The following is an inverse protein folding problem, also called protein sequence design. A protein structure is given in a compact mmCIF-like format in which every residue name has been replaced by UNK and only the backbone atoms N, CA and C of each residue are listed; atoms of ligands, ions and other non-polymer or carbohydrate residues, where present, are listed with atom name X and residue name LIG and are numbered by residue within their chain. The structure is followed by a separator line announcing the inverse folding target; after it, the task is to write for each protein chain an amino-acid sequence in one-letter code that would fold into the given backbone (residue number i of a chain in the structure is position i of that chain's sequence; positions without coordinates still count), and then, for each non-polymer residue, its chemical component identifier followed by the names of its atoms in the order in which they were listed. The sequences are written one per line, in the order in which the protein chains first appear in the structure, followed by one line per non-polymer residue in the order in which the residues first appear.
data_IF_253843475631
#
_entry.id   IF_253843475631
#
_cell.length_a   1.000
_cell.length_b   1.000
_cell.length_c   1.000
_cell.angle_alpha   90.00
_cell.angle_beta   90.00
_cell.angle_gamma   90.00
#
_symmetry.space_group_name_H-M   'P 1'
#
loop_
_entity.id
_entity.type
_entity.pdbx_description
1 polymer ?
#
# COMPACT_ATOMS: atom_id res chain seq x y z
N UNK A 1 -16.44 26.35 -4.43
CA UNK A 1 -16.53 24.60 -3.22
C UNK A 1 -17.38 23.94 -4.12
N UNK A 2 -18.33 23.89 -4.99
CA UNK A 2 -18.92 22.72 -5.52
C UNK A 2 -18.50 22.39 -7.04
N UNK A 3 -17.70 23.50 -7.66
CA UNK A 3 -17.28 22.74 -8.57
C UNK A 3 -16.29 22.08 -8.80
N UNK A 4 -15.12 22.29 -7.30
CA UNK A 4 -13.54 21.79 -7.33
C UNK A 4 -14.09 19.81 -6.54
N UNK A 5 -15.10 20.26 -5.50
CA UNK A 5 -15.73 19.10 -4.88
C UNK A 5 -16.70 18.05 -6.33
N UNK A 6 -16.97 18.69 -7.43
CA UNK A 6 -17.09 17.99 -8.50
C UNK A 6 -16.16 17.62 -9.44
N UNK A 7 -15.47 18.16 -9.47
CA UNK A 7 -13.66 17.43 -10.51
C UNK A 7 -13.15 16.47 -9.68
N UNK A 8 -13.17 17.12 -8.10
CA UNK A 8 -12.78 15.93 -7.39
C UNK A 8 -13.54 14.56 -7.25
N UNK A 9 -14.71 14.34 -7.00
CA UNK A 9 -15.43 13.84 -7.17
C UNK A 9 -15.47 12.99 -8.68
N UNK A 10 -15.35 13.30 -9.53
CA UNK A 10 -14.82 13.13 -11.29
C UNK A 10 -13.52 12.16 -11.06
N UNK A 11 -12.91 12.79 -10.31
CA UNK A 11 -11.15 12.27 -10.55
C UNK A 11 -11.40 11.10 -10.16
N UNK A 12 -11.78 11.01 -8.79
CA UNK A 12 -11.49 10.12 -7.59
C UNK A 12 -12.37 8.66 -8.46
N UNK A 13 -14.03 9.00 -8.83
CA UNK A 13 -14.89 7.98 -9.62
C UNK A 13 -14.11 7.25 -10.80
N UNK A 14 -13.62 8.36 -11.57
CA UNK A 14 -13.94 7.93 -13.01
C UNK A 14 -12.24 7.85 -13.66
N UNK A 15 -11.47 8.08 -12.97
CA UNK A 15 -10.15 8.38 -13.13
C UNK A 15 -9.22 7.47 -12.19
N UNK A 16 -9.37 7.79 -10.92
CA UNK A 16 -8.79 6.18 -9.81
C UNK A 16 -9.39 5.66 -9.68
N UNK A 17 -11.17 5.62 -9.73
CA UNK A 17 -11.91 4.55 -9.11
C UNK A 17 -11.83 3.32 -10.66
N UNK A 18 -12.21 3.79 -11.40
CA UNK A 18 -12.16 3.63 -13.21
C UNK A 18 -13.75 2.63 -13.24
N UNK A 19 -14.89 3.60 -12.61
CA UNK A 19 -15.90 2.92 -12.74
C UNK A 19 -16.54 2.57 -13.63
N UNK A 20 -16.34 3.19 -14.99
CA UNK A 20 -16.47 3.13 -16.69
C UNK A 20 -16.01 1.64 -16.64
N UNK A 21 -14.94 1.26 -16.45
CA UNK A 21 -14.14 0.11 -16.77
C UNK A 21 -15.01 -1.09 -15.77
N UNK A 22 -15.21 -0.99 -14.43
CA UNK A 22 -16.09 -2.48 -13.98
C UNK A 22 -17.67 -2.34 -14.40
N UNK A 23 -18.16 -1.17 -15.04
CA UNK A 23 -19.50 -0.87 -15.91
C UNK A 23 -19.26 -1.86 -17.58
N UNK A 24 -18.52 -1.59 -17.93
CA UNK A 24 -17.87 -2.26 -18.88
C UNK A 24 -17.63 -3.20 -18.72
N UNK A 25 -16.86 -4.11 -17.56
CA UNK A 25 -16.96 -5.50 -17.87
C UNK A 25 -17.81 -6.16 -16.83
N UNK A 26 -18.72 -5.64 -16.26
CA UNK A 26 -19.99 -6.00 -16.08
C UNK A 26 -21.15 -6.38 -17.64
N UNK A 27 -20.81 -5.37 -17.95
CA UNK A 27 -21.63 -5.67 -19.46
C UNK A 27 -21.09 -6.82 -20.24
N UNK A 28 -19.73 -6.70 -20.06
CA UNK A 28 -19.55 -8.07 -20.79
C UNK A 28 -19.48 -9.56 -19.72
N UNK A 29 -19.85 -9.49 -18.96
CA UNK A 29 -20.20 -10.65 -17.65
C UNK A 29 -21.41 -11.21 -17.85
N UNK A 30 -22.29 -10.28 -17.99
CA UNK A 30 -23.50 -10.43 -18.59
C UNK A 30 -23.65 -10.42 -19.79
N UNK A 31 -22.94 -10.39 -20.87
CA UNK A 31 -22.90 -10.79 -22.26
C UNK A 31 -22.46 -12.33 -22.44
N UNK A 32 -21.95 -12.89 -21.06
CA UNK A 32 -21.46 -14.57 -21.22
C UNK A 32 -21.99 -14.96 -21.16
N UNK A 33 -23.59 -14.83 -20.47
CA UNK A 33 -24.84 -15.37 -19.81
C UNK A 33 -24.53 -15.78 -18.38
N UNK A 34 -23.53 -14.47 -17.49
CA UNK A 34 -23.58 -14.71 -15.87
C UNK A 34 -24.04 -13.55 -15.63
N UNK A 35 -25.31 -13.51 -14.10
CA UNK A 35 -25.35 -12.54 -13.64
C UNK A 35 -24.39 -12.17 -12.83
N UNK A 36 -24.01 -10.39 -13.33
CA UNK A 36 -22.70 -10.20 -12.05
C UNK A 36 -23.42 -9.76 -10.47
N UNK A 37 -25.12 -10.00 -9.68
CA UNK A 37 -25.38 -10.37 -9.02
C UNK A 37 -25.25 -11.53 -8.26
N UNK A 38 -24.87 -12.34 -8.63
CA UNK A 38 -24.65 -13.63 -8.52
C UNK A 38 -23.24 -14.02 -7.98
N UNK A 39 -23.16 -14.61 -6.80
CA UNK A 39 -21.78 -15.10 -6.55
C UNK A 39 -20.72 -15.14 -6.73
N UNK A 40 -20.52 -15.87 -8.16
CA UNK A 40 -19.56 -16.16 -9.25
C UNK A 40 -19.23 -15.14 -10.45
N UNK A 41 -20.45 -14.49 -10.77
CA UNK A 41 -20.29 -13.10 -11.46
C UNK A 41 -20.02 -11.66 -11.34
N UNK A 42 -20.41 -11.82 -9.48
CA UNK A 42 -19.14 -10.78 -9.31
C UNK A 42 -18.28 -11.13 -8.88
N UNK A 43 -17.73 -12.29 -8.39
CA UNK A 43 -15.97 -12.53 -8.24
C UNK A 43 -15.56 -12.42 -9.13
N UNK A 44 -16.08 -12.78 -10.92
CA UNK A 44 -15.10 -12.70 -11.68
C UNK A 44 -15.40 -11.95 -12.56
N UNK A 45 -16.41 -10.36 -11.97
CA UNK A 45 -16.29 -9.04 -12.51
C UNK A 45 -15.27 -8.42 -11.56
N UNK A 46 -14.88 -8.89 -10.53
CA UNK A 46 -14.33 -8.10 -9.31
C UNK A 46 -12.94 -8.40 -9.55
N UNK A 47 -13.11 -9.75 -10.21
CA UNK A 47 -11.43 -10.31 -10.30
C UNK A 47 -10.44 -9.74 -11.80
N UNK A 48 -11.66 -9.08 -12.71
CA UNK A 48 -10.99 -8.81 -14.08
C UNK A 48 -11.16 -7.61 -13.83
N UNK A 49 -12.00 -6.69 -13.00
CA UNK A 49 -11.85 -5.33 -12.70
C UNK A 49 -10.71 -5.05 -12.41
N UNK A 50 -10.41 -5.57 -11.41
CA UNK A 50 -9.30 -4.99 -10.21
C UNK A 50 -8.15 -5.62 -10.56
N UNK A 51 -7.55 -6.60 -11.26
CA UNK A 51 -6.89 -6.88 -12.55
C UNK A 51 -6.31 -6.26 -13.13
N UNK A 52 -6.97 -5.32 -14.21
CA UNK A 52 -6.85 -4.58 -15.25
C UNK A 52 -6.19 -3.01 -14.29
N UNK A 53 -7.85 -2.91 -13.61
CA UNK A 53 -7.20 -0.95 -12.77
C UNK A 53 -6.33 -1.47 -12.17
N UNK A 54 -5.61 -2.43 -11.01
CA UNK A 54 -4.09 -2.57 -10.62
C UNK A 54 -2.91 -2.42 -11.75
N UNK A 55 -3.16 -3.05 -12.54
CA UNK A 55 -1.76 -3.08 -13.69
C UNK A 55 -2.05 -1.67 -14.36
N UNK A 56 -2.85 -1.23 -14.82
CA UNK A 56 -3.11 0.12 -15.19
C UNK A 56 -1.94 1.20 -14.27
N UNK A 57 -2.90 1.51 -13.39
CA UNK A 57 -2.39 2.03 -12.15
C UNK A 57 -1.36 2.11 -11.71
N UNK A 58 -0.38 1.07 -11.60
CA UNK A 58 0.67 0.72 -11.19
C UNK A 58 1.67 0.99 -12.72
N UNK A 59 0.99 0.67 -14.12
CA UNK A 59 1.79 0.95 -14.91
C UNK A 59 1.92 2.21 -15.29
N UNK A 60 0.91 3.06 -15.28
CA UNK A 60 1.11 4.74 -15.17
C UNK A 60 1.91 5.22 -13.94
N UNK A 61 2.03 4.55 -12.86
CA UNK A 61 2.39 5.11 -11.59
C UNK A 61 4.09 5.01 -11.72
N UNK A 62 4.48 3.49 -12.31
CA UNK A 62 5.84 3.23 -12.01
C UNK A 62 6.71 4.56 -13.65
N UNK A 63 5.65 4.32 -14.43
CA UNK A 63 6.12 5.47 -15.69
C UNK A 63 6.10 6.75 -15.32
N UNK A 64 5.83 7.47 -14.49
CA UNK A 64 5.64 8.52 -14.05
C UNK A 64 6.93 8.97 -12.75
N UNK A 65 7.51 8.09 -11.90
CA UNK A 65 8.38 7.92 -11.70
C UNK A 65 9.57 7.48 -12.18
N UNK A 66 9.64 6.29 -12.61
CA UNK A 66 10.84 6.44 -13.44
C UNK A 66 11.09 7.49 -14.55
N UNK A 67 10.21 7.83 -15.02
CA UNK A 67 10.09 9.51 -15.61
C UNK A 67 11.35 10.11 -14.81
N UNK A 68 10.85 10.82 -13.66
CA UNK A 68 11.04 11.46 -12.76
C UNK A 68 12.41 11.13 -12.48
N UNK A 69 12.79 9.70 -12.38
CA UNK A 69 13.69 9.41 -11.86
C UNK A 69 14.99 9.59 -12.73
N UNK A 70 14.43 9.49 -13.68
CA UNK A 70 15.78 9.92 -14.71
C UNK A 70 16.33 11.33 -14.98
N UNK A 71 15.46 12.59 -13.79
CA UNK A 71 16.41 13.40 -13.71
C UNK A 71 16.89 13.50 -12.58
N UNK A 72 16.51 12.41 -11.89
CA UNK A 72 17.29 12.15 -9.86
C UNK A 72 18.07 10.80 -9.89
N UNK A 73 19.12 10.56 -10.74
CA UNK A 73 20.01 10.06 -9.89
C UNK A 73 20.29 9.40 -8.88
N UNK A 74 20.13 8.01 -8.45
CA UNK A 74 19.92 7.49 -6.95
C UNK A 74 21.21 8.30 -6.24
N UNK A 75 22.56 8.97 -6.42
CA UNK A 75 23.31 9.33 -6.19
C UNK A 75 23.24 10.91 -5.59
N UNK A 76 22.05 11.62 -6.40
CA UNK A 76 21.37 13.06 -5.40
C UNK A 76 20.69 12.22 -4.09
N UNK A 77 19.78 11.63 -4.54
CA UNK A 77 19.19 11.39 -3.21
C UNK A 77 20.13 10.76 -2.45
N UNK A 78 20.85 10.09 -2.46
CA UNK A 78 21.80 9.99 -1.15
C UNK A 78 22.50 11.33 -0.69
N UNK A 79 23.36 12.02 -1.90
CA UNK A 79 23.07 13.33 -0.75
C UNK A 79 22.82 14.11 0.05
N UNK A 80 21.09 13.83 -0.65
CA UNK A 80 19.92 14.87 0.33
C UNK A 80 19.96 13.78 1.28
N UNK A 81 19.91 12.88 1.35
CA UNK A 81 19.17 11.80 2.39
C UNK A 81 20.75 11.50 3.55
N UNK A 82 21.84 11.64 2.96
CA UNK A 82 22.99 11.40 3.98
C UNK A 82 23.52 12.36 4.22
N UNK A 83 22.94 13.57 4.27
CA UNK A 83 22.88 14.52 5.43
C UNK A 83 22.58 14.45 6.76
N UNK A 84 21.65 13.73 6.84
CA UNK A 84 20.62 13.43 8.13
C UNK A 84 20.88 11.74 8.37
N UNK A 85 21.51 11.68 9.46
CA UNK A 85 22.20 10.87 10.44
C UNK A 85 21.15 10.21 11.53
N UNK A 86 21.13 9.04 11.56
CA UNK A 86 20.47 8.11 12.61
C UNK A 86 18.10 8.73 12.66
N UNK A 87 17.93 8.49 13.64
CA UNK A 87 16.49 8.81 13.80
C UNK A 87 16.10 10.11 13.14
N UNK A 88 17.11 10.96 12.62
CA UNK A 88 16.45 12.27 11.89
C UNK A 88 16.49 11.84 10.00
N UNK A 89 16.87 10.76 9.91
CA UNK A 89 16.85 10.46 8.54
C UNK A 89 15.49 9.41 8.39
N UNK A 90 15.81 8.60 9.27
CA UNK A 90 14.12 7.60 9.15
C UNK A 90 12.90 8.84 8.94
N UNK A 91 13.18 9.93 10.17
CA UNK A 91 11.73 10.69 10.24
C UNK A 91 11.61 11.51 8.97
N UNK A 92 12.39 11.56 7.98
CA UNK A 92 12.70 12.55 7.02
C UNK A 92 11.69 11.24 5.84
N UNK A 93 12.04 10.43 6.04
CA UNK A 93 12.00 9.40 4.93
C UNK A 93 10.63 8.51 4.72
N UNK A 94 10.68 8.62 6.72
CA UNK A 94 8.60 7.98 6.72
C UNK A 94 7.90 9.58 6.08
N UNK A 95 8.32 10.30 6.54
CA UNK A 95 7.26 11.94 5.67
C UNK A 95 7.30 12.13 4.37
N UNK A 96 8.43 11.34 3.28
CA UNK A 96 8.54 11.19 2.24
C UNK A 96 7.84 9.68 1.37
N UNK A 97 7.35 9.19 2.19
CA UNK A 97 6.90 7.99 2.21
C UNK A 97 5.23 8.50 2.00
N UNK A 98 4.96 9.30 3.09
CA UNK A 98 3.80 10.31 3.62
C UNK A 98 2.97 10.42 2.66
N UNK A 99 4.36 11.76 1.91
CA UNK A 99 3.75 12.31 0.80
C UNK A 99 3.98 11.89 -0.72
N UNK A 100 4.09 10.90 -0.75
CA UNK A 100 4.35 10.06 -2.02
C UNK A 100 3.13 9.10 -1.98
N UNK A 101 2.28 9.01 -3.03
CA UNK A 101 0.94 8.39 -2.61
C UNK A 101 1.68 6.82 -3.43
N UNK A 102 2.17 6.13 -3.04
CA UNK A 102 2.63 5.17 -3.36
C UNK A 102 1.80 4.04 -2.78
N UNK A 103 1.36 3.00 -3.41
CA UNK A 103 1.06 1.80 -3.01
C UNK A 103 2.24 0.84 -2.78
N UNK A 104 2.02 -0.43 -1.92
CA UNK A 104 3.41 -0.74 -1.57
C UNK A 104 3.72 -1.60 -2.97
N UNK A 105 2.99 -1.61 -3.86
CA UNK A 105 3.59 -2.22 -5.36
C UNK A 105 4.69 -1.25 -5.49
N UNK A 106 4.34 -0.46 -5.58
CA UNK A 106 5.26 0.75 -5.99
C UNK A 106 6.29 1.24 -5.04
N UNK A 107 6.41 1.50 -3.87
CA UNK A 107 7.25 1.60 -2.85
C UNK A 107 8.46 0.56 -2.72
N UNK A 108 7.88 -0.71 -3.18
CA UNK A 108 8.98 -1.69 -2.97
C UNK A 108 9.96 -1.59 -4.43
N UNK A 109 10.08 -1.09 -5.41
CA UNK A 109 11.18 -0.94 -6.12
C UNK A 109 12.01 0.18 -5.87
N UNK A 110 10.98 1.13 -5.01
CA UNK A 110 11.79 2.45 -4.50
C UNK A 110 12.53 1.95 -3.36
N UNK A 111 12.28 1.19 -2.78
CA UNK A 111 13.09 0.50 -1.63
C UNK A 111 14.31 -0.25 -1.81
N UNK A 112 14.40 -0.82 -3.51
CA UNK A 112 15.15 -1.80 -4.22
C UNK A 112 16.05 -0.73 -4.71
N UNK A 113 15.82 0.33 -4.77
CA UNK A 113 16.68 1.45 -5.15
C UNK A 113 17.53 2.36 -4.38
N UNK A 114 16.49 2.58 -3.46
CA UNK A 114 17.40 3.30 -2.06
C UNK A 114 18.14 2.65 -1.62
N UNK A 115 18.25 1.19 -1.48
CA UNK A 115 18.80 0.08 -0.83
C UNK A 115 20.05 -0.38 -1.51
N UNK A 116 20.09 0.13 -3.12
CA UNK A 116 21.05 -0.20 -3.91
C UNK A 116 21.93 0.85 -3.92
N UNK A 117 21.80 1.91 -4.00
CA UNK A 117 22.21 3.48 -3.77
C UNK A 117 22.81 3.46 -2.06
N UNK A 118 22.66 2.69 -1.64
CA UNK A 118 23.57 2.62 -0.15
C UNK A 118 22.88 3.17 0.84
N UNK A 119 21.28 3.32 0.94
CA UNK A 119 21.05 4.20 1.89
C UNK A 119 21.06 3.20 3.20
N UNK A 120 21.13 3.74 4.43
CA UNK A 120 20.84 2.70 5.65
C UNK A 120 19.48 2.23 5.09
N UNK A 121 19.79 0.74 6.14
CA UNK A 121 18.15 0.31 6.37
C UNK A 121 16.97 0.58 7.21
N UNK A 122 17.87 1.48 7.93
CA UNK A 122 16.70 1.93 8.70
C UNK A 122 15.88 3.29 7.99
N UNK A 123 16.06 3.94 7.24
CA UNK A 123 16.17 5.22 6.42
C UNK A 123 14.64 4.40 5.36
N UNK A 124 15.34 2.97 4.60
CA UNK A 124 14.36 2.82 3.58
C UNK A 124 13.19 1.12 3.74
N UNK A 125 13.42 1.28 5.36
CA UNK A 125 12.42 0.78 6.06
C UNK A 125 11.13 2.15 6.53
N UNK A 126 11.69 2.71 7.03
CA UNK A 126 10.76 3.59 7.35
C UNK A 126 9.82 4.13 6.42
N UNK A 127 10.61 4.80 5.29
CA UNK A 127 10.04 4.75 3.74
C UNK A 127 9.00 3.57 3.74
N UNK A 128 9.49 2.45 3.49
CA UNK A 128 8.86 1.22 3.02
C UNK A 128 7.12 1.52 3.81
N UNK A 129 7.48 1.44 5.06
CA UNK A 129 6.72 1.36 6.10
C UNK A 129 5.19 2.42 6.33
N UNK A 130 6.21 3.58 6.00
CA UNK A 130 5.07 4.59 6.28
C UNK A 130 4.63 5.19 4.68
N UNK A 131 4.51 4.60 3.31
CA UNK A 131 4.29 4.65 2.29
C UNK A 131 2.95 4.01 2.22
N UNK A 132 2.40 2.68 2.44
CA UNK A 132 1.23 2.22 2.25
C UNK A 132 0.36 2.36 3.60
N UNK A 133 0.51 2.36 4.27
CA UNK A 133 0.71 2.98 6.18
C UNK A 133 -0.25 4.45 5.87
N UNK A 134 0.05 5.38 5.31
CA UNK A 134 -0.01 6.57 5.66
C UNK A 134 0.60 7.33 4.60
N UNK A 135 -0.48 7.28 3.52
CA UNK A 135 -0.46 8.34 2.28
C UNK A 135 -1.53 9.56 2.55
N UNK A 136 -1.48 10.49 1.75
CA UNK A 136 -1.96 12.31 1.37
C UNK A 136 -3.75 11.65 1.13
N UNK A 137 -3.52 10.56 0.47
CA UNK A 137 -5.37 10.30 -0.16
C UNK A 137 -5.45 9.82 0.89
N UNK A 138 -5.21 8.56 1.69
CA UNK A 138 -6.04 8.09 2.80
C UNK A 138 -6.11 8.93 3.97
N UNK A 139 -5.43 9.80 4.13
CA UNK A 139 -5.42 11.12 4.70
C UNK A 139 -6.75 11.59 4.87
N UNK A 140 -7.30 12.67 3.25
CA UNK A 140 -8.13 13.58 2.83
C UNK A 140 -9.65 12.19 3.37
N UNK A 141 -9.57 11.40 2.47
CA UNK A 141 -10.69 9.90 3.00
C UNK A 141 -11.10 9.46 4.37
N UNK A 142 -10.27 9.72 5.32
CA UNK A 142 -10.20 9.15 6.41
C UNK A 142 -10.67 10.29 6.88
N UNK A 143 -10.41 11.81 6.89
CA UNK A 143 -10.77 13.01 7.07
C UNK A 143 -12.30 13.05 6.63
N UNK A 144 -12.84 12.53 5.57
CA UNK A 144 -14.33 12.66 5.13
C UNK A 144 -15.27 11.69 5.84
N UNK A 145 -14.81 10.74 5.84
CA UNK A 145 -15.34 9.78 6.89
C UNK A 145 -15.72 9.80 8.62
N UNK A 146 -14.58 9.48 8.91
CA UNK A 146 -14.06 9.22 10.26
C UNK A 146 -13.81 10.69 11.41
N UNK A 147 -13.15 11.91 10.69
CA UNK A 147 -13.09 13.48 10.90
C UNK A 147 -12.03 13.69 10.92
N UNK A 148 -11.57 15.03 10.89
CA UNK A 148 -9.84 14.91 10.75
C UNK A 148 -9.31 15.29 11.86
N UNK A 149 -10.10 14.69 13.38
CA UNK A 149 -9.14 14.26 14.42
C UNK A 149 -8.75 13.01 14.27
N UNK A 150 -9.82 12.19 13.83
CA UNK A 150 -9.18 10.42 13.60
C UNK A 150 -8.55 10.30 12.40
N UNK A 151 -8.21 11.09 11.33
CA UNK A 151 -7.09 11.29 10.59
C UNK A 151 -5.78 11.51 10.71
N UNK A 152 -5.57 12.77 11.39
CA UNK A 152 -4.24 13.01 12.37
C UNK A 152 -3.86 12.01 12.82
N UNK A 153 -4.63 11.69 14.34
CA UNK A 153 -4.03 10.95 14.70
C UNK A 153 -3.66 9.68 14.35
N UNK A 154 -4.39 9.09 12.97
CA UNK A 154 -3.74 7.59 12.52
C UNK A 154 -2.82 7.90 11.62
N UNK A 155 -2.46 8.89 10.92
CA UNK A 155 -0.98 9.50 10.32
C UNK A 155 0.14 10.03 11.16
N UNK A 156 -0.11 10.68 12.69
CA UNK A 156 1.06 10.54 13.50
C UNK A 156 1.51 9.03 13.95
N UNK A 157 0.38 8.47 14.74
CA UNK A 157 0.96 6.66 14.64
C UNK A 157 1.29 6.36 13.49
N UNK A 158 1.01 6.15 12.66
CA UNK A 158 1.67 5.69 11.24
C UNK A 158 2.85 6.45 11.33
N UNK A 159 3.27 7.16 10.96
CA UNK A 159 4.35 7.68 11.08
C UNK A 159 5.78 7.35 12.13
N UNK A 160 4.98 7.31 13.37
CA UNK A 160 5.74 6.93 14.77
C UNK A 160 6.01 5.36 14.50
N UNK A 161 5.28 4.67 13.91
CA UNK A 161 4.97 3.18 14.22
C UNK A 161 6.51 2.83 12.60
N UNK A 162 6.57 3.79 11.65
CA UNK A 162 7.40 3.90 10.32
C UNK A 162 9.11 4.40 11.10
N UNK A 163 8.87 5.18 11.52
CA UNK A 163 10.02 5.68 12.21
C UNK A 163 10.79 4.53 13.30
N UNK A 164 10.07 4.37 14.24
CA UNK A 164 10.52 3.12 15.62
C UNK A 164 10.73 1.78 14.64
N UNK A 165 9.80 1.61 13.80
CA UNK A 165 10.29 -0.13 13.12
C UNK A 165 11.60 0.28 12.28
N UNK A 166 11.94 0.94 11.28
CA UNK A 166 13.01 1.07 10.77
C UNK A 166 14.23 1.32 11.53
N UNK A 167 14.13 2.32 12.38
CA UNK A 167 15.05 2.68 13.92
C UNK A 167 15.55 1.22 14.57
N UNK A 168 14.42 0.15 14.45
CA UNK A 168 14.98 -0.88 15.27
C UNK A 168 15.53 -1.89 14.17
N UNK A 169 15.00 -1.72 12.99
CA UNK A 169 15.60 -2.66 12.06
C UNK A 169 17.03 -2.51 11.85
N UNK A 170 17.16 -1.21 11.72
CA UNK A 170 18.63 -0.69 11.47
C UNK A 170 19.68 -1.07 13.21
N UNK A 171 19.21 -1.09 13.85
CA UNK A 171 19.91 -1.27 15.18
C UNK A 171 19.90 -2.64 15.14
N UNK A 172 19.28 -3.68 14.52
CA UNK A 172 19.77 -4.94 14.11
C UNK A 172 19.89 -5.40 13.63
N UNK A 173 21.51 -4.66 12.95
CA UNK A 173 22.47 -5.08 11.67
C UNK A 173 22.36 -5.80 10.97
N UNK A 174 20.70 -6.08 9.83
CA UNK A 174 20.51 -6.93 9.59
C UNK A 174 21.00 -6.75 7.46
N UNK A 175 21.62 -5.82 7.33
CA UNK A 175 22.00 -5.67 6.10
C UNK A 175 22.64 -6.82 5.07
N UNK A 176 23.09 -8.49 5.78
CA UNK A 176 23.31 -9.08 5.56
C UNK A 176 21.67 -9.72 5.06
N UNK A 177 20.78 -9.90 5.03
CA UNK A 177 19.63 -10.23 5.18
C UNK A 177 19.17 -9.41 4.04
N UNK A 178 19.60 -8.38 3.15
CA UNK A 178 19.11 -8.18 2.12
C UNK A 178 20.15 -9.12 0.58
N UNK A 179 19.52 -9.17 -0.54
CA UNK A 179 19.76 -10.38 -1.74
C UNK A 179 20.82 -9.47 -2.30
N UNK A 180 22.10 -10.17 -2.87
CA UNK A 180 23.07 -9.98 -3.08
C UNK A 180 23.32 -8.77 -4.38
N UNK A 181 21.82 -9.27 -4.85
CA UNK A 181 21.75 -8.40 -6.33
C UNK A 181 21.16 -7.17 -5.88
N UNK A 182 20.78 -7.38 -4.85
CA UNK A 182 21.19 -5.49 -4.85
C UNK A 182 22.09 -4.76 -4.04
N UNK A 183 22.68 -5.57 -3.57
CA UNK A 183 24.03 -4.82 -2.57
C UNK A 183 25.08 -5.11 -3.80
N UNK A 184 25.21 -5.96 -4.19
CA UNK A 184 25.96 -5.46 -5.71
C UNK A 184 25.48 -5.09 -6.73
N UNK A 185 24.18 -4.78 -6.95
CA UNK A 185 23.54 -4.41 -8.16
C UNK A 185 24.53 -3.20 -8.89
N UNK A 186 25.74 -2.66 -9.73
CA UNK A 186 25.77 -1.76 -10.52
C UNK A 186 24.62 -1.23 -10.30
N UNK A 187 24.67 -0.01 -9.43
CA UNK A 187 23.78 1.67 -10.05
C UNK A 187 23.88 1.18 -11.64
N UNK A 188 23.06 1.08 -12.32
CA UNK A 188 23.07 0.92 -13.69
C UNK A 188 23.80 1.86 -14.55
N UNK A 189 25.28 2.17 -14.76
CA UNK A 189 26.05 2.81 -14.92
C UNK A 189 25.19 3.33 -16.20
N UNK A 190 24.27 4.41 -16.00
CA UNK A 190 23.62 5.20 -16.85
C UNK A 190 24.52 6.27 -17.60
N UNK A 191 25.55 5.86 -18.65
CA UNK A 191 26.25 6.90 -18.86
C UNK A 191 26.07 7.99 -18.30
N UNK A 192 26.60 8.99 -18.62
CA UNK A 192 26.12 10.53 -17.83
C UNK A 192 26.09 11.40 -19.36
N UNK A 193 25.59 10.87 -20.20
CA UNK A 193 25.38 11.45 -21.41
C UNK A 193 23.93 12.08 -21.17
N UNK A 194 23.75 13.02 -21.57
CA UNK A 194 22.00 13.63 -21.81
C UNK A 194 21.55 13.01 -22.37
N UNK A 195 20.35 12.50 -21.77
CA UNK A 195 19.42 11.41 -22.17
C UNK A 195 18.54 12.35 -22.47
N UNK A 196 18.28 12.29 -24.20
CA UNK A 196 17.36 12.77 -24.98
C UNK A 196 15.98 12.00 -24.15
N UNK A 197 14.71 13.17 -24.45
CA UNK A 197 13.22 12.97 -23.80
C UNK A 197 13.07 11.23 -24.52
N UNK A 198 13.36 10.88 -25.75
CA UNK A 198 12.73 10.04 -25.97
C UNK A 198 13.37 8.48 -25.26
N UNK A 199 14.61 8.78 -24.79
CA UNK A 199 16.14 7.21 -23.93
C UNK A 199 14.83 7.33 -22.52
N UNK A 200 14.90 8.94 -22.24
CA UNK A 200 13.60 8.41 -21.18
C UNK A 200 12.67 8.26 -20.91
N UNK A 201 11.83 8.05 -21.60
CA UNK A 201 10.29 7.94 -22.07
C UNK A 201 10.79 6.18 -22.20
N UNK A 202 11.57 6.10 -23.12
CA UNK A 202 12.07 4.08 -23.31
C UNK A 202 12.94 3.56 -22.07
N UNK A 203 13.40 4.18 -21.17
CA UNK A 203 13.88 4.11 -20.21
C UNK A 203 12.59 3.36 -19.06
N UNK A 204 11.79 4.55 -19.06
CA UNK A 204 10.23 4.57 -18.05
C UNK A 204 9.39 3.43 -18.65
N UNK A 205 9.39 3.22 -19.83
CA UNK A 205 8.57 2.10 -20.39
C UNK A 205 9.17 0.43 -20.45
N UNK A 206 10.49 0.56 -20.29
CA UNK A 206 11.65 -0.50 -19.78
C UNK A 206 10.98 -1.28 -18.88
N UNK A 207 10.74 0.13 -17.61
CA UNK A 207 10.80 -0.39 -16.02
C UNK A 207 9.59 -0.75 -16.03
N UNK A 208 8.00 -0.28 -16.66
CA UNK A 208 6.83 -0.69 -16.69
C UNK A 208 7.02 -1.89 -17.10
N UNK A 209 7.22 -2.41 -18.48
CA UNK A 209 7.08 -3.65 -18.57
C UNK A 209 7.90 -4.55 -17.66
N UNK A 210 9.41 -4.48 -17.29
CA UNK A 210 9.62 -5.54 -16.69
C UNK A 210 9.43 -5.61 -15.13
N UNK A 211 8.76 -4.67 -14.92
CA UNK A 211 7.94 -4.68 -12.88
C UNK A 211 6.23 -5.51 -13.15
N UNK A 212 5.66 -4.95 -14.04
CA UNK A 212 4.62 -5.67 -14.70
C UNK A 212 4.65 -7.31 -15.13
N UNK A 213 6.04 -7.40 -15.76
CA UNK A 213 5.77 -9.03 -16.08
C UNK A 213 6.01 -9.63 -14.73
N UNK A 214 6.84 -8.95 -13.91
CA UNK A 214 7.11 -9.64 -12.13
C UNK A 214 6.02 -9.77 -11.33
N UNK A 215 5.35 -8.93 -11.30
CA UNK A 215 4.59 -8.54 -10.59
C UNK A 215 3.04 -9.13 -10.91
N UNK A 216 2.45 -9.39 -11.63
CA UNK A 216 1.58 -9.53 -13.01
C UNK A 216 0.89 -11.13 -12.52
N UNK A 217 1.89 -12.14 -12.51
CA UNK A 217 1.20 -13.47 -11.51
C UNK A 217 0.75 -13.39 -10.21
N UNK A 218 1.47 -12.48 -8.90
CA UNK A 218 0.98 -12.70 -7.94
C UNK A 218 -0.12 -11.37 -7.55
N UNK A 219 0.02 -10.29 -8.59
CA UNK A 219 -1.46 -9.69 -8.60
C UNK A 219 -2.29 -10.62 -9.13
N UNK A 220 -2.62 -11.30 -10.04
CA UNK A 220 -3.88 -12.56 -10.09
C UNK A 220 -3.63 -13.35 -9.38
N UNK A 221 -2.78 -14.09 -8.30
CA UNK A 221 -3.39 -14.42 -7.30
C UNK A 221 -3.76 -13.91 -6.41
N UNK A 222 -3.37 -12.53 -6.05
CA UNK A 222 -4.10 -11.79 -4.46
C UNK A 222 -5.10 -11.30 -4.64
N UNK A 223 -5.34 -11.11 -5.54
CA UNK A 223 -6.85 -10.61 -6.74
C UNK A 223 -7.74 -11.66 -6.85
N UNK A 224 -7.05 -12.71 -6.87
CA UNK A 224 -7.75 -13.82 -7.06
C UNK A 224 -8.59 -14.71 -5.79
N UNK A 225 -7.62 -14.28 -4.46
CA UNK A 225 -8.07 -14.67 -3.47
C UNK A 225 -8.95 -13.67 -2.75
N UNK A 226 -8.88 -12.36 -3.05
CA UNK A 226 -9.61 -11.32 -2.61
C UNK A 226 -11.02 -11.70 -3.21
N UNK A 227 -10.98 -11.85 -5.10
CA UNK A 227 -12.40 -12.44 -5.21
C UNK A 227 -13.44 -13.33 -4.69
N UNK A 228 -12.61 -14.57 -4.12
CA UNK A 228 -13.48 -15.33 -3.59
C UNK A 228 -13.67 -15.02 -1.78
N UNK A 229 -13.00 -14.41 -1.49
CA UNK A 229 -13.43 -13.79 -0.31
C UNK A 229 -14.20 -12.51 -0.10
N UNK A 230 -14.44 -11.69 -0.69
CA UNK A 230 -15.42 -10.92 -1.02
C UNK A 230 -16.72 -10.73 -1.57
N UNK A 231 -16.72 -11.98 -2.31
CA UNK A 231 -18.06 -12.71 -2.71
C UNK A 231 -18.79 -13.94 -1.77
N UNK A 232 -17.36 -14.77 -0.89
CA UNK A 232 -18.24 -16.05 -0.49
C UNK A 232 -18.44 -15.67 0.97
N UNK A 233 -17.81 -14.88 1.66
CA UNK A 233 -17.77 -15.10 2.87
C UNK A 233 -18.74 -13.76 3.19
N UNK A 234 -19.60 -14.19 3.83
CA UNK A 234 -21.06 -13.37 4.69
C UNK A 234 -20.72 -12.14 5.36
N UNK A 235 -21.27 -11.33 5.30
CA UNK A 235 -21.09 -10.02 5.73
C UNK A 235 -21.55 -10.15 7.56
N UNK A 236 -22.39 -11.02 7.59
CA UNK A 236 -22.54 -11.70 9.36
C UNK A 236 -21.76 -12.60 10.31
N UNK A 237 -20.85 -13.01 9.05
CA UNK A 237 -19.38 -13.45 9.67
C UNK A 237 -18.58 -12.70 9.74
N UNK A 238 -18.43 -11.87 9.38
CA UNK A 238 -17.77 -10.58 9.51
C UNK A 238 -17.94 -10.03 10.82
N UNK A 239 -19.11 -9.62 11.10
CA UNK A 239 -19.46 -8.66 11.87
C UNK A 239 -19.36 -9.79 13.33
N UNK A 240 -20.01 -10.59 13.17
CA UNK A 240 -19.74 -11.59 14.75
C UNK A 240 -18.58 -11.94 15.10
N UNK A 241 -17.31 -12.18 14.46
CA UNK A 241 -15.97 -11.57 14.90
C UNK A 241 -15.46 -10.65 14.82
N UNK A 242 -15.89 -9.10 14.58
CA UNK A 242 -15.14 -8.00 13.89
C UNK A 242 -16.09 -6.97 15.22
N UNK A 243 -17.07 -7.55 15.65
CA UNK A 243 -18.17 -6.91 15.99
C UNK A 243 -18.18 -6.15 17.55
N UNK A 244 -18.69 -5.44 18.18
CA UNK A 244 -18.57 -4.49 19.77
C UNK A 244 -18.64 -6.24 20.34
N UNK A 245 -17.63 -5.57 21.61
CA UNK A 245 -17.32 -7.16 22.37
C UNK A 245 -16.24 -7.89 22.46
N UNK A 246 -15.56 -8.36 21.32
CA UNK A 246 -14.75 -8.84 21.15
C UNK A 246 -12.96 -8.29 21.78
N UNK A 247 -12.04 -8.42 22.63
CA UNK A 247 -11.08 -8.02 22.92
C UNK A 247 -10.01 -8.57 21.67
N UNK A 248 -10.08 -9.47 21.16
CA UNK A 248 -9.65 -9.75 20.39
C UNK A 248 -9.43 -9.44 18.58
N UNK A 249 -11.15 -8.90 18.77
CA UNK A 249 -11.34 -8.05 17.29
C UNK A 249 -10.19 -7.62 16.65
N UNK A 250 -9.18 -6.79 17.09
CA UNK A 250 -8.19 -5.55 16.55
C UNK A 250 -7.36 -6.80 16.15
N UNK A 251 -6.48 -7.95 16.64
CA UNK A 251 -5.69 -9.04 16.46
C UNK A 251 -6.21 -10.17 15.36
N UNK A 252 -7.58 -10.23 14.81
CA UNK A 252 -8.34 -10.87 13.83
C UNK A 252 -8.64 -10.18 13.11
N UNK A 253 -8.72 -8.44 12.99
CA UNK A 253 -8.76 -7.92 12.25
C UNK A 253 -7.74 -7.50 11.19
N UNK A 254 -6.96 -7.29 11.96
CA UNK A 254 -5.76 -7.22 11.02
C UNK A 254 -4.70 -8.48 10.36
N UNK A 255 -5.27 -9.82 11.24
CA UNK A 255 -4.98 -10.95 10.46
C UNK A 255 -5.64 -11.08 9.10
N UNK A 256 -7.16 -10.99 9.27
CA UNK A 256 -8.11 -11.42 8.21
C UNK A 256 -8.18 -10.48 7.18
N UNK A 257 -6.96 -9.06 7.15
CA UNK A 257 -6.35 -8.38 6.11
C UNK A 257 -5.20 -8.93 5.49
N UNK A 258 -4.70 -9.73 6.01
CA UNK A 258 -3.29 -10.28 5.33
C UNK A 258 -3.62 -10.92 3.95
N UNK A 259 -4.63 -11.77 4.14
CA UNK A 259 -4.78 -12.15 2.79
C UNK A 259 -5.50 -11.95 1.40
N UNK A 260 -6.08 -10.58 1.89
CA UNK A 260 -6.52 -9.53 0.96
C UNK A 260 -5.36 -8.64 0.52
N UNK A 261 -5.94 -8.22 -0.81
CA UNK A 261 -4.92 -6.67 -1.50
C UNK A 261 -6.06 -6.04 -2.08
N UNK A 262 -5.83 -4.95 -1.39
CA UNK A 262 -6.64 -4.04 -1.98
C UNK A 262 -6.00 -2.51 -1.36
N UNK A 263 -5.97 -1.53 -2.25
CA UNK A 263 -5.94 -0.75 -1.74
C UNK A 263 -6.96 0.29 -1.09
N UNK A 264 -6.32 1.52 -0.22
CA UNK A 264 -7.70 2.04 0.74
C UNK A 264 -8.67 2.54 0.28
N UNK A 265 -8.82 3.08 -0.75
CA UNK A 265 -10.56 3.17 -1.72
C UNK A 265 -10.81 1.73 -1.78
N UNK A 266 -10.50 0.52 -2.28
CA UNK A 266 -11.21 -0.38 -1.96
C UNK A 266 -11.71 -1.18 -0.95
N UNK A 267 -11.36 -0.57 0.53
CA UNK A 267 -11.38 -0.86 1.89
C UNK A 267 -12.24 -0.19 2.83
N UNK A 268 -12.86 0.99 2.11
CA UNK A 268 -13.37 1.72 2.23
C UNK A 268 -15.61 1.50 2.55
N UNK A 269 -15.69 0.59 1.44
CA UNK A 269 -16.74 0.41 1.73
C UNK A 269 -17.15 -0.65 2.56
N UNK A 270 -15.87 -1.46 2.91
CA UNK A 270 -15.76 -2.42 4.21
C UNK A 270 -15.63 -1.80 5.25
N UNK A 271 -15.32 -0.47 5.62
CA UNK A 271 -14.84 0.48 6.54
C UNK A 271 -16.16 0.70 7.38
N UNK A 272 -17.09 1.27 5.92
CA UNK A 272 -18.30 1.99 6.23
C UNK A 272 -18.93 1.16 6.77
N UNK A 273 -19.50 -0.11 6.16
CA UNK A 273 -20.38 -1.20 6.36
C UNK A 273 -19.87 -1.86 7.87
N UNK A 274 -18.54 -1.96 8.32
CA UNK A 274 -18.55 -2.63 9.52
C UNK A 274 -18.65 -1.90 10.72
N UNK A 275 -18.50 -0.38 10.25
CA UNK A 275 -18.78 0.53 11.33
C UNK A 275 -20.45 0.98 11.23
N UNK A 276 -21.20 1.07 10.41
CA UNK A 276 -22.41 0.65 10.09
C UNK A 276 -23.37 -0.09 11.02
N UNK A 277 -22.88 -1.63 11.12
CA UNK A 277 -23.13 -2.36 12.20
C UNK A 277 -22.00 -2.38 13.43
N UNK A 278 -21.94 -1.32 14.01
CA UNK A 278 -20.92 -1.41 15.05
C UNK A 278 -19.68 -1.72 15.63
N UNK A 279 -18.96 -2.41 14.65
CA UNK A 279 -17.67 -2.28 14.60
C UNK A 279 -16.71 -1.08 15.38
N UNK A 280 -15.67 -1.63 16.22
CA UNK A 280 -15.52 -0.80 16.72
C UNK A 280 -14.26 0.02 16.13
N UNK A 281 -13.77 1.31 16.19
CA UNK A 281 -13.10 1.95 15.05
C UNK A 281 -11.59 0.94 14.94
N UNK A 282 -11.35 0.96 16.21
CA UNK A 282 -9.90 0.80 16.25
C UNK A 282 -9.72 -0.86 15.23
N UNK A 283 -10.77 -1.30 15.23
CA UNK A 283 -10.74 -3.02 14.94
C UNK A 283 -11.00 -2.40 12.93
N UNK A 284 -11.77 -1.87 12.56
CA UNK A 284 -11.93 -1.08 11.18
C UNK A 284 -10.37 -0.41 10.70
N UNK A 285 -9.81 -0.08 11.72
CA UNK A 285 -8.53 1.22 11.11
C UNK A 285 -7.18 -0.27 11.46
N UNK A 286 -7.14 -0.76 11.95
CA UNK A 286 -6.43 -2.10 11.96
C UNK A 286 -6.91 -3.32 10.62
N UNK A 287 -7.89 -3.06 10.39
CA UNK A 287 -8.81 -4.19 9.27
C UNK A 287 -7.87 -3.59 7.94
N UNK A 288 -7.96 -2.21 7.87
CA UNK A 288 -7.62 -0.99 6.70
C UNK A 288 -5.38 -1.41 6.41
N UNK A 289 -5.23 -1.33 7.67
CA UNK A 289 -3.71 -0.30 7.80
C UNK A 289 -3.38 -2.45 7.27
N UNK A 290 -3.91 -3.33 7.93
CA UNK A 290 -3.75 -5.27 7.69
C UNK A 290 -3.83 -5.12 6.09
N UNK A 291 -4.75 -5.09 5.57
CA UNK A 291 -5.39 -5.24 4.22
C UNK A 291 -3.86 -4.12 3.26
N UNK A 292 -3.54 -2.88 3.71
CA UNK A 292 -2.77 -2.07 2.65
C UNK A 292 -1.65 -2.52 3.04
N UNK A 293 -0.77 -2.35 4.03
CA UNK A 293 0.52 -2.98 4.71
C UNK A 293 0.84 -4.16 4.42
N UNK A 294 0.31 -4.92 5.19
CA UNK A 294 0.79 -6.75 5.18
C UNK A 294 0.09 -7.91 3.55
N UNK A 295 -0.34 -7.18 2.91
CA UNK A 295 -0.82 -8.14 1.61
C UNK A 295 0.08 -9.20 1.32
N UNK A 296 -0.45 -9.95 1.02
CA UNK A 296 0.11 -11.59 0.46
C UNK A 296 1.05 -10.75 -0.98
N UNK A 297 0.63 -10.42 -1.57
CA UNK A 297 1.37 -10.01 -2.88
C UNK A 297 2.53 -9.07 -2.33
N UNK A 298 2.30 -8.22 -1.52
CA UNK A 298 3.24 -7.59 -1.29
C UNK A 298 4.35 -7.61 -0.35
N UNK A 299 4.15 -9.08 0.49
CA UNK A 299 5.25 -9.79 1.02
C UNK A 299 5.94 -10.63 -0.08
N UNK A 300 5.11 -11.33 -0.99
CA UNK A 300 6.25 -12.29 -1.66
C UNK A 300 7.01 -11.57 -2.75
N UNK A 301 6.58 -10.23 -2.87
CA UNK A 301 7.63 -9.23 -4.20
C UNK A 301 8.28 -8.79 -2.45
N UNK A 302 7.84 -8.03 -1.86
CA UNK A 302 9.49 -7.90 -0.79
C UNK A 302 10.52 -8.79 -0.37
N UNK A 303 9.71 -10.42 -0.48
CA UNK A 303 10.75 -11.63 -0.39
C UNK A 303 12.18 -11.97 -1.72
N UNK A 304 11.76 -11.57 -2.37
CA UNK A 304 12.53 -11.05 -3.60
C UNK A 304 13.56 -10.19 -3.44
N UNK A 305 13.55 -8.93 -2.76
CA UNK A 305 14.31 -8.40 -2.24
C UNK A 305 15.27 -8.02 -1.04
N UNK A 306 14.54 -9.43 -0.13
CA UNK A 306 14.89 -9.21 1.36
C UNK A 306 14.94 -11.23 2.02
N UNK A 307 16.13 -11.40 2.91
CA UNK A 307 16.02 -12.99 2.94
C UNK A 307 14.81 -12.83 4.06
N UNK A 308 14.10 -14.28 4.19
CA UNK A 308 13.01 -14.74 5.42
C UNK A 308 13.13 -14.34 6.48
N UNK A 309 14.70 -13.99 7.24
CA UNK A 309 14.93 -13.65 8.63
C UNK A 309 14.28 -11.76 8.44
N UNK A 310 14.96 -11.32 7.38
CA UNK A 310 14.32 -9.90 7.49
C UNK A 310 13.10 -9.82 7.22
N UNK A 311 12.10 -10.23 6.46
CA UNK A 311 10.64 -10.02 5.96
C UNK A 311 9.81 -10.54 7.54
N UNK A 312 10.10 -11.81 7.91
CA UNK A 312 9.72 -11.71 9.44
C UNK A 312 9.77 -10.60 10.15
N UNK A 313 10.89 -10.32 10.62
CA UNK A 313 11.01 -9.54 11.55
C UNK A 313 9.46 -7.63 11.17
N UNK A 314 9.81 -7.36 9.89
CA UNK A 314 9.26 -6.72 9.33
C UNK A 314 7.77 -6.48 9.40
N UNK A 315 7.38 -8.30 9.21
CA UNK A 315 5.87 -8.20 9.40
C UNK A 315 5.44 -8.41 10.63
N UNK A 316 6.48 -8.76 11.88
CA UNK A 316 6.15 -8.79 13.09
C UNK A 316 6.12 -7.45 13.26
N UNK A 317 6.86 -6.66 13.38
CA UNK A 317 7.01 -4.94 13.44
C UNK A 317 5.62 -4.42 13.26
N UNK A 318 5.27 -4.49 11.91
CA UNK A 318 4.19 -4.03 11.30
C UNK A 318 2.62 -4.65 11.86
N UNK A 319 2.61 -5.51 12.17
CA UNK A 319 1.87 -6.54 13.05
C UNK A 319 1.32 -5.71 14.45
N UNK A 320 2.22 -5.69 15.12
CA UNK A 320 2.91 -5.30 16.23
C UNK A 320 2.20 -3.68 16.24
N UNK A 321 3.11 -3.06 15.47
CA UNK A 321 2.46 -1.54 15.48
C UNK A 321 1.19 -1.06 14.59
N UNK A 322 0.41 -1.89 13.82
CA UNK A 322 -0.91 -2.58 13.45
C UNK A 322 -2.22 -2.50 14.86
N UNK A 323 -1.50 -3.61 15.50
CA UNK A 323 -2.38 -3.75 17.17
C UNK A 323 -2.39 -2.77 17.65
N UNK A 324 -1.41 -2.15 18.40
CA UNK A 324 -1.17 -1.18 18.60
C UNK A 324 -1.63 0.31 18.61
N UNK A 325 -1.84 0.51 17.61
CA UNK A 325 -3.04 1.47 16.92
C UNK A 325 -4.30 0.89 16.89
N UNK A 326 -4.60 -0.22 16.55
CA UNK A 326 -6.31 -0.43 16.62
C UNK A 326 -6.57 -0.67 18.12
N UNK A 327 -5.48 -0.96 19.08
CA UNK A 327 -6.60 -0.47 20.33
C UNK A 327 -6.24 0.59 21.20
N UNK A 328 -5.46 1.42 20.97
CA UNK A 328 -5.14 2.75 20.77
C UNK A 328 -6.42 3.53 20.81
N UNK A 329 -6.92 3.25 19.31
CA UNK A 329 -7.93 3.69 18.67
C UNK A 329 -9.24 3.95 19.46
N UNK A 330 -9.55 2.04 19.87
CA UNK A 330 -10.31 1.89 20.19
C UNK A 330 -10.59 2.40 22.15
N UNK A 331 -9.02 2.66 22.32
CA UNK A 331 -9.23 3.28 24.02
C UNK A 331 -9.82 4.86 23.86
N UNK A 332 -9.35 5.40 22.72
CA UNK A 332 -9.88 6.72 22.58
C UNK A 332 -10.96 7.19 21.91
N UNK A 333 -11.93 6.18 21.48
CA UNK A 333 -13.09 6.11 20.51
C UNK A 333 -13.82 7.27 21.03
N UNK A 334 -14.61 6.85 22.53
CA UNK A 334 -15.11 7.78 23.18
C UNK A 334 -15.02 9.17 23.79
N UNK A 335 -13.48 9.70 23.37
CA UNK A 335 -13.34 11.05 23.53
C UNK A 335 -13.31 11.44 22.07
N UNK A 336 -13.65 10.67 20.87
CA UNK A 336 -13.12 11.76 19.72
C UNK A 336 -14.46 11.80 18.62
N UNK A 337 -15.41 10.57 19.08
CA UNK A 337 -16.78 10.48 18.26
C UNK A 337 -17.76 10.59 19.70
#
# INVERSE_FOLDING_TARGET
MRALEAGLDFFQNEVLGMKWLSRLIGSAVEACGLDPASKVGGSIQFFIYDCIKIMVLLGVLILIISYIQSYFPPERTKKILGRFYGIGANCVAALLGTVTPFCSCSSIPLFIGFTSAGLPLGVTFSFLISSPMVDLGSLVLLMSIFGWKVAIVYVVLGLVIAVAGGTLIEKLHLEEQVEEFICNGHAIDVPQEELHFKDRIQYAWEQVVSTAKKVAPYVLIGVGIGAVIHNWIPEEFIIKILGTGNPFGVIIATIAGVPMYADIFGTIPIAEALLAKGAQLGVVLSFMMGVTTLSLPSMIMLRKAVKPKLLGIFVVICTVGIILVGYFFNLIQPMII
#
